data_IF_958387420472
#
_entry.id   IF_958387420472
#
_cell.length_a   1.000
_cell.length_b   1.000
_cell.length_c   1.000
_cell.angle_alpha   90.00
_cell.angle_beta   90.00
_cell.angle_gamma   90.00
#
_symmetry.space_group_name_H-M   'P 1'
#
loop_
_entity.id
_entity.type
_entity.pdbx_description
1 polymer ?
#
# COMPACT_ATOMS: atom_id res chain seq x y z
N UNK A 1 28.99 -35.12 40.30
CA UNK A 1 27.47 -35.46 40.30
C UNK A 1 27.40 -34.05 39.25
N UNK A 2 27.88 -33.61 37.98
CA UNK A 2 27.49 -32.29 37.72
C UNK A 2 26.37 -31.98 36.56
N UNK A 3 25.84 -30.98 36.79
CA UNK A 3 24.52 -30.92 36.06
C UNK A 3 24.79 -31.08 34.45
N UNK A 4 23.79 -31.45 33.63
CA UNK A 4 23.59 -31.76 32.16
C UNK A 4 23.39 -30.43 31.81
N UNK A 5 24.64 -30.11 30.90
CA UNK A 5 24.48 -29.36 29.65
C UNK A 5 23.33 -29.89 29.03
N UNK A 6 22.39 -28.55 28.90
CA UNK A 6 20.92 -28.35 28.39
C UNK A 6 21.33 -28.41 26.96
N UNK A 7 21.37 -29.55 25.98
CA UNK A 7 21.45 -29.92 24.98
C UNK A 7 20.34 -29.52 23.84
N UNK A 8 20.37 -28.09 23.68
CA UNK A 8 19.36 -27.48 22.57
C UNK A 8 20.01 -28.31 21.37
N UNK A 9 18.75 -28.98 20.49
CA UNK A 9 18.82 -29.61 19.51
C UNK A 9 19.63 -28.53 18.38
N UNK A 10 19.74 -28.93 17.68
CA UNK A 10 20.48 -28.97 16.21
C UNK A 10 19.08 -28.02 15.50
N UNK A 11 17.96 -28.48 15.23
CA UNK A 11 16.53 -27.58 14.88
C UNK A 11 16.53 -26.48 15.70
N UNK A 12 16.62 -26.50 16.80
CA UNK A 12 16.27 -24.98 17.85
C UNK A 12 17.53 -23.90 17.38
N UNK A 13 18.63 -24.26 17.37
CA UNK A 13 19.63 -23.46 16.26
C UNK A 13 19.47 -22.85 15.46
N UNK A 14 18.88 -23.59 14.33
CA UNK A 14 18.67 -23.15 12.51
C UNK A 14 17.67 -21.87 12.50
N UNK A 15 16.85 -22.02 14.05
CA UNK A 15 16.08 -20.54 13.90
C UNK A 15 16.50 -19.50 13.97
N UNK A 16 17.65 -18.86 14.05
CA UNK A 16 18.46 -17.05 13.71
C UNK A 16 19.04 -17.54 12.80
N UNK A 17 19.23 -18.17 11.89
CA UNK A 17 19.90 -17.96 10.51
C UNK A 17 19.14 -18.27 9.15
N UNK A 18 18.17 -17.61 9.28
CA UNK A 18 17.72 -16.74 8.25
C UNK A 18 17.58 -15.40 8.60
N UNK A 19 18.27 -14.52 7.29
CA UNK A 19 18.04 -13.16 7.07
C UNK A 19 16.22 -12.97 7.15
N UNK A 20 16.08 -12.85 8.50
CA UNK A 20 14.10 -12.52 7.47
C UNK A 20 14.38 -11.13 7.17
N UNK A 21 13.49 -11.39 5.40
CA UNK A 21 14.04 -10.66 4.40
C UNK A 21 13.46 -9.00 4.93
N UNK A 22 14.47 -8.37 4.77
CA UNK A 22 14.29 -7.02 4.30
C UNK A 22 13.24 -6.68 3.46
N UNK A 23 12.12 -5.58 4.25
CA UNK A 23 11.01 -5.41 3.66
C UNK A 23 11.58 -3.31 3.81
N UNK A 24 11.60 -2.75 2.14
CA UNK A 24 11.61 -1.36 2.46
C UNK A 24 10.38 -0.72 2.23
N UNK A 25 9.79 0.18 3.11
CA UNK A 25 8.49 1.17 2.67
C UNK A 25 8.78 2.29 2.25
N UNK A 26 8.16 2.51 0.76
CA UNK A 26 8.38 3.41 0.23
C UNK A 26 6.83 4.57 0.46
N UNK A 27 7.41 5.66 0.97
CA UNK A 27 6.10 7.00 1.51
C UNK A 27 6.59 7.81 0.48
N UNK A 28 5.67 8.00 -0.13
CA UNK A 28 4.91 9.16 -1.34
C UNK A 28 4.66 10.14 -0.48
N UNK A 29 5.21 11.50 -0.71
CA UNK A 29 5.16 12.44 0.12
C UNK A 29 5.37 14.05 -0.51
N UNK A 30 4.59 14.82 -0.09
CA UNK A 30 4.75 16.77 -0.97
C UNK A 30 5.99 16.97 -1.05
N UNK A 31 7.18 16.18 -0.70
CA UNK A 31 8.07 16.78 -0.69
C UNK A 31 9.32 15.72 -1.90
N UNK A 32 8.95 14.60 -1.96
CA UNK A 32 9.46 13.30 -2.49
C UNK A 32 9.47 11.69 -2.30
N UNK A 33 9.90 10.99 -2.05
CA UNK A 33 10.06 9.63 -2.00
C UNK A 33 11.01 9.22 -0.80
N UNK A 34 10.39 9.09 0.58
CA UNK A 34 11.50 8.73 1.61
C UNK A 34 10.95 7.00 1.38
N UNK A 35 12.39 6.34 1.70
CA UNK A 35 12.19 4.69 1.69
C UNK A 35 12.76 4.85 3.31
N UNK A 36 12.18 3.52 4.26
CA UNK A 36 12.45 3.22 5.58
C UNK A 36 12.71 1.30 5.04
N UNK A 37 13.84 1.22 5.15
CA UNK A 37 14.14 -0.14 5.86
C UNK A 37 13.54 -0.83 7.02
N UNK A 38 12.81 -1.93 6.76
CA UNK A 38 12.26 -2.60 8.30
C UNK A 38 12.68 -3.80 7.65
N UNK A 39 12.66 -4.67 8.94
CA UNK A 39 13.35 -5.78 9.36
C UNK A 39 11.96 -6.23 10.71
N UNK A 40 11.11 -7.27 10.48
CA UNK A 40 9.54 -7.38 11.08
C UNK A 40 9.59 -6.21 11.56
N UNK A 41 9.49 -5.68 12.71
CA UNK A 41 8.49 -4.41 13.25
C UNK A 41 10.38 -3.84 14.11
N UNK A 42 11.44 -3.73 13.57
CA UNK A 42 12.40 -2.95 13.56
C UNK A 42 12.65 -1.97 12.69
N UNK A 43 12.34 -1.06 12.94
CA UNK A 43 12.24 0.08 12.06
C UNK A 43 14.09 0.54 11.75
N UNK A 44 14.74 0.39 10.71
CA UNK A 44 16.30 0.60 10.25
C UNK A 44 16.28 2.34 9.71
N UNK A 45 16.95 2.17 8.81
CA UNK A 45 17.85 3.63 7.93
C UNK A 45 16.37 3.84 7.25
N UNK A 46 16.64 5.32 7.30
CA UNK A 46 15.49 5.99 6.04
C UNK A 46 16.48 7.21 5.40
N UNK A 47 15.94 7.23 3.66
CA UNK A 47 16.46 8.03 3.19
C UNK A 47 15.84 8.88 2.24
N UNK A 48 15.55 9.92 1.77
CA UNK A 48 14.65 10.38 0.68
C UNK A 48 15.89 9.91 -0.46
N UNK A 49 15.00 9.09 -1.23
CA UNK A 49 14.98 8.35 -2.45
C UNK A 49 14.86 9.02 -4.12
N UNK A 50 13.94 9.99 -3.86
CA UNK A 50 13.30 10.83 -5.10
C UNK A 50 13.03 12.39 -4.24
N UNK A 51 13.22 13.13 -5.01
CA UNK A 51 13.09 14.81 -4.84
C UNK A 51 11.95 15.45 -4.94
N UNK A 52 11.38 14.80 -6.34
CA UNK A 52 10.12 15.44 -6.61
C UNK A 52 8.72 14.64 -5.72
N UNK A 53 7.62 15.55 -5.79
CA UNK A 53 6.57 15.62 -5.05
C UNK A 53 5.76 14.42 -5.73
N UNK A 54 4.97 13.54 -4.73
CA UNK A 54 4.59 12.07 -4.99
C UNK A 54 3.58 12.09 -4.68
N UNK A 55 2.17 12.05 -5.75
CA UNK A 55 0.91 11.81 -4.87
C UNK A 55 0.66 10.54 -4.43
N UNK A 56 1.45 9.08 -4.91
CA UNK A 56 0.82 7.99 -4.85
C UNK A 56 2.39 7.45 -5.28
N UNK A 57 2.74 5.70 -4.55
CA UNK A 57 3.26 4.82 -5.06
C UNK A 57 2.92 3.29 -4.77
N UNK A 58 3.66 3.28 -5.45
CA UNK A 58 2.55 0.79 -5.71
C UNK A 58 4.10 0.84 -5.70
N UNK A 59 4.03 -0.88 -5.33
CA UNK A 59 4.88 -1.81 -5.99
C UNK A 59 4.57 -2.61 -7.11
N UNK A 60 4.73 -2.88 -8.31
CA UNK A 60 4.68 -3.73 -9.47
C UNK A 60 5.34 -4.66 -9.62
N UNK A 61 5.33 -5.68 -8.87
CA UNK A 61 5.95 -7.18 -8.39
C UNK A 61 6.22 -8.05 -10.01
N UNK A 62 7.30 -8.17 -10.23
CA UNK A 62 7.63 -8.59 -11.45
C UNK A 62 7.98 -10.35 -11.47
N UNK A 63 8.10 -11.11 -12.39
CA UNK A 63 8.81 -12.83 -12.74
C UNK A 63 10.38 -12.48 -12.76
N UNK A 64 10.65 -11.28 -13.42
CA UNK A 64 11.89 -11.27 -13.80
C UNK A 64 12.75 -9.99 -13.25
N UNK A 65 13.84 -9.83 -12.88
CA UNK A 65 14.97 -8.61 -12.28
C UNK A 65 13.98 -8.31 -10.81
N UNK A 66 14.46 -7.22 -10.18
CA UNK A 66 13.74 -6.52 -8.79
C UNK A 66 12.97 -6.28 -9.29
N UNK A 67 11.47 -6.61 -8.06
CA UNK A 67 10.61 -5.57 -8.15
C UNK A 67 10.56 -4.04 -8.49
N UNK A 68 9.70 -3.26 -9.11
CA UNK A 68 10.13 -1.88 -9.54
C UNK A 68 8.90 -0.66 -7.84
N UNK A 69 9.53 -0.03 -7.78
CA UNK A 69 8.17 1.09 -7.08
C UNK A 69 8.48 1.96 -8.00
N UNK A 70 6.99 2.59 -8.08
CA UNK A 70 6.64 3.41 -9.52
C UNK A 70 5.43 4.51 -8.59
N UNK A 71 6.33 5.91 -8.92
CA UNK A 71 5.19 6.80 -8.36
C UNK A 71 4.65 7.54 -9.00
N UNK A 72 3.34 8.21 -8.59
CA UNK A 72 2.25 8.98 -9.42
C UNK A 72 3.29 10.14 -8.98
N UNK A 73 3.31 11.09 -9.74
CA UNK A 73 4.10 12.75 -9.94
C UNK A 73 2.77 13.75 -10.52
N UNK A 74 3.07 14.83 -10.18
CA UNK A 74 2.50 15.57 -11.21
C UNK A 74 2.90 15.72 -12.47
N UNK A 75 4.18 15.43 -12.99
CA UNK A 75 4.87 15.58 -14.30
C UNK A 75 4.49 14.06 -14.72
N UNK A 76 4.20 12.69 -14.31
CA UNK A 76 4.36 11.70 -14.73
C UNK A 76 4.87 10.29 -14.02
N UNK A 77 4.81 8.71 -14.03
CA UNK A 77 5.37 7.91 -13.83
C UNK A 77 6.87 8.08 -13.34
N UNK A 78 7.47 8.15 -11.86
CA UNK A 78 8.92 7.99 -11.96
C UNK A 78 8.82 6.44 -11.38
N UNK A 79 9.86 5.63 -11.73
CA UNK A 79 10.30 4.34 -11.46
C UNK A 79 11.81 4.04 -10.98
N UNK A 80 12.07 3.47 -9.58
CA UNK A 80 12.80 3.29 -9.24
C UNK A 80 12.85 1.33 -9.31
N UNK A 81 13.95 0.73 -9.39
CA UNK A 81 13.82 -0.86 -9.05
C UNK A 81 14.28 -0.83 -7.65
N UNK A 82 13.73 -1.50 -6.67
CA UNK A 82 13.72 -2.06 -5.43
C UNK A 82 15.32 -2.55 -5.20
N UNK A 83 15.78 -2.25 -3.91
CA UNK A 83 17.42 -2.41 -3.62
C UNK A 83 17.89 -1.28 -2.49
N UNK A 84 19.06 -1.15 -2.66
CA UNK A 84 19.54 -0.55 -1.58
C UNK A 84 19.86 0.77 -1.72
N UNK A 85 19.89 1.07 -3.16
CA UNK A 85 19.83 2.83 -3.48
C UNK A 85 19.27 2.69 -4.93
N UNK A 86 17.56 3.31 -4.82
CA UNK A 86 16.63 3.09 -6.47
C UNK A 86 16.82 4.41 -6.79
N UNK A 87 17.19 4.03 -7.96
CA UNK A 87 17.51 5.07 -8.36
C UNK A 87 15.75 5.50 -9.62
N UNK A 88 15.41 6.61 -9.02
CA UNK A 88 13.90 6.74 -9.82
C UNK A 88 14.12 8.16 -10.89
N UNK A 89 13.58 7.16 -12.09
CA UNK A 89 13.76 7.92 -13.57
C UNK A 89 12.61 8.23 -14.15
N UNK A 90 12.13 9.08 -14.43
CA UNK A 90 10.57 9.44 -15.13
C UNK A 90 10.60 8.37 -16.17
N UNK A 91 9.17 8.03 -16.73
CA UNK A 91 9.08 7.05 -17.96
C UNK A 91 8.10 7.74 -18.71
N UNK A 92 7.31 8.49 -18.38
CA UNK A 92 6.07 8.69 -19.03
C UNK A 92 6.58 10.93 -18.77
N UNK A 93 5.39 11.42 -19.02
CA UNK A 93 5.32 12.96 -19.27
C UNK A 93 3.62 13.36 -19.48
N UNK A 94 3.30 12.45 -18.32
CA UNK A 94 1.38 12.50 -18.19
C UNK A 94 0.94 12.33 -17.23
N UNK A 95 0.56 13.47 -16.50
CA UNK A 95 0.37 13.75 -15.03
C UNK A 95 -0.64 12.68 -14.45
N UNK A 96 -0.11 12.16 -13.22
CA UNK A 96 -0.54 11.07 -12.84
C UNK A 96 -1.30 11.34 -11.33
N UNK A 97 -1.98 10.75 -11.14
CA UNK A 97 -2.55 10.93 -9.85
C UNK A 97 -2.16 9.61 -8.90
N UNK A 98 -2.88 8.39 -9.18
CA UNK A 98 -2.44 7.25 -8.44
C UNK A 98 -2.09 6.30 -9.35
N UNK A 99 -1.42 4.96 -8.29
CA UNK A 99 -1.00 3.60 -8.96
C UNK A 99 -1.44 2.44 -8.38
N UNK A 100 -1.52 1.67 -9.00
CA UNK A 100 -2.01 0.24 -8.14
C UNK A 100 -1.79 -1.00 -8.85
N UNK A 101 -1.05 -1.70 -7.95
CA UNK A 101 -0.40 -3.11 -8.37
C UNK A 101 -1.70 -3.99 -8.47
N UNK A 102 -1.52 -5.48 -9.10
CA UNK A 102 -2.31 -6.16 -8.84
C UNK A 102 -1.55 -7.23 -8.14
N UNK A 103 -2.08 -7.94 -7.34
CA UNK A 103 -1.57 -9.48 -6.99
C UNK A 103 -0.48 -10.54 -7.66
N UNK A 104 -1.02 -10.53 -8.53
CA UNK A 104 -0.16 -10.75 -10.11
C UNK A 104 1.31 -10.38 -10.05
N UNK A 105 2.67 -11.22 -10.07
CA UNK A 105 3.65 -10.70 -10.23
C UNK A 105 4.38 -10.54 -11.78
N UNK A 106 3.39 -10.19 -12.77
CA UNK A 106 3.34 -9.66 -14.15
C UNK A 106 3.72 -8.78 -14.78
N UNK A 107 4.57 -7.39 -14.24
CA UNK A 107 4.95 -6.37 -14.05
C UNK A 107 3.83 -5.46 -14.82
N UNK A 108 3.03 -5.71 -13.89
CA UNK A 108 1.34 -5.00 -14.72
C UNK A 108 0.66 -3.95 -13.39
N UNK A 109 0.72 -2.56 -13.80
CA UNK A 109 0.02 -1.47 -12.99
C UNK A 109 -1.07 -1.14 -13.16
N UNK A 110 -2.04 -0.74 -12.86
CA UNK A 110 -3.26 -0.09 -13.17
C UNK A 110 -2.52 1.29 -12.31
N UNK A 111 -3.09 2.34 -13.76
CA UNK A 111 -2.42 3.87 -13.67
C UNK A 111 -3.55 4.64 -13.91
N UNK A 112 -4.16 5.68 -12.85
CA UNK A 112 -5.17 6.68 -12.85
C UNK A 112 -4.37 8.34 -12.91
N UNK A 113 -4.64 8.65 -14.69
CA UNK A 113 -4.43 9.81 -14.64
C UNK A 113 -5.04 11.18 -14.69
N UNK A 114 -4.42 12.11 -14.07
CA UNK A 114 -5.37 13.86 -13.76
C UNK A 114 -6.66 13.79 -15.06
N UNK A 115 -6.15 13.86 -15.74
CA UNK A 115 -7.18 13.81 -17.04
C UNK A 115 -8.26 12.54 -16.99
N UNK A 116 -8.24 12.06 -16.02
CA UNK A 116 -9.48 10.50 -15.71
C UNK A 116 -8.90 9.42 -16.75
N UNK A 117 -7.77 9.33 -17.30
CA UNK A 117 -7.78 8.08 -17.90
C UNK A 117 -7.22 6.96 -17.11
N UNK A 118 -8.07 5.64 -17.07
CA UNK A 118 -7.50 4.37 -16.39
C UNK A 118 -6.53 3.77 -17.29
N UNK A 119 -5.59 3.61 -17.23
CA UNK A 119 -4.67 2.57 -18.47
C UNK A 119 -3.82 1.47 -17.42
N UNK A 120 -3.28 0.39 -18.29
CA UNK A 120 -2.38 -0.56 -17.73
C UNK A 120 -1.41 -0.13 -18.40
N UNK A 121 -0.38 -0.48 -17.44
CA UNK A 121 1.19 -0.12 -17.95
C UNK A 121 1.70 -1.39 -17.41
N UNK A 122 2.37 -1.51 -18.66
CA UNK A 122 3.09 -2.60 -18.19
C UNK A 122 4.70 -2.67 -18.50
N UNK A 123 5.70 -3.06 -17.71
CA UNK A 123 7.19 -3.09 -18.17
C UNK A 123 8.25 -3.75 -18.56
N UNK A 124 8.97 -3.25 -19.05
CA UNK A 124 9.87 -4.34 -19.84
C UNK A 124 10.63 -4.83 -18.98
N UNK A 125 10.98 -6.50 -18.93
CA UNK A 125 11.19 -7.44 -18.25
C UNK A 125 12.88 -7.04 -18.01
N UNK A 126 13.16 -7.15 -16.70
CA UNK A 126 14.44 -6.45 -16.16
C UNK A 126 14.56 -4.93 -16.16
N UNK A 127 13.83 -4.34 -16.36
CA UNK A 127 14.39 -2.95 -17.08
C UNK A 127 12.98 -2.14 -15.82
N UNK A 128 13.58 -0.53 -16.21
CA UNK A 128 12.76 -0.02 -15.60
C UNK A 128 11.58 1.23 -16.84
N UNK A 129 11.62 1.13 -18.58
CA UNK A 129 11.41 1.11 -19.34
C UNK A 129 9.93 1.01 -19.59
N UNK A 130 8.92 1.60 -19.88
CA UNK A 130 7.32 0.64 -20.50
C UNK A 130 7.31 0.22 -21.66
N UNK A 131 6.74 -1.01 -21.61
CA UNK A 131 6.90 -1.68 -23.11
C UNK A 131 5.99 -1.23 -23.62
N UNK A 132 4.68 -1.31 -22.91
CA UNK A 132 3.39 -0.91 -23.65
C UNK A 132 2.47 -0.21 -22.42
N UNK A 133 1.31 0.85 -22.67
CA UNK A 133 0.80 1.37 -22.30
C UNK A 133 -1.09 1.56 -22.92
N UNK A 134 -1.97 1.01 -22.02
CA UNK A 134 -3.64 0.36 -22.69
C UNK A 134 -4.09 0.87 -22.15
N UNK A 135 -5.08 2.22 -22.93
CA UNK A 135 -5.78 3.14 -22.06
C UNK A 135 -7.72 1.42 -21.90
N UNK A 136 -7.85 1.25 -20.62
CA UNK A 136 -8.97 0.80 -20.36
C UNK A 136 -9.83 1.65 -19.99
N UNK A 137 -9.87 2.71 -19.92
CA UNK A 137 -11.22 3.45 -19.66
C UNK A 137 -11.18 4.63 -19.24
N UNK A 138 -12.23 5.67 -18.94
CA UNK A 138 -12.13 6.64 -17.78
C UNK A 138 -12.70 7.06 -16.95
N UNK A 139 -11.93 7.90 -15.90
CA UNK A 139 -13.04 7.96 -14.30
C UNK A 139 -12.72 9.16 -14.40
N UNK A 140 -13.68 9.95 -13.99
CA UNK A 140 -13.69 11.55 -13.78
C UNK A 140 -13.15 11.68 -12.16
N UNK A 141 -12.40 12.19 -12.24
CA UNK A 141 -11.43 12.84 -10.58
C UNK A 141 -11.25 11.72 -9.93
N UNK A 142 -10.36 10.73 -10.25
CA UNK A 142 -9.46 9.66 -9.68
C UNK A 142 -8.62 10.24 -8.29
N UNK A 143 -8.89 9.03 -7.35
CA UNK A 143 -8.36 9.38 -6.19
C UNK A 143 -6.90 8.29 -5.29
N UNK A 144 -7.83 7.38 -5.79
CA UNK A 144 -6.97 6.21 -5.45
C UNK A 144 -7.13 4.78 -6.41
N UNK A 145 -6.19 3.82 -6.64
CA UNK A 145 -6.24 2.67 -6.98
C UNK A 145 -5.65 1.48 -6.39
N UNK A 146 -6.01 0.24 -5.88
CA UNK A 146 -5.83 -0.52 -5.63
C UNK A 146 -6.71 -1.87 -5.93
N UNK A 147 -5.90 -3.03 -6.49
CA UNK A 147 -6.25 -4.35 -6.44
C UNK A 147 -7.27 -4.38 -7.93
N UNK A 148 -7.27 -3.58 -8.59
CA UNK A 148 -8.16 -3.32 -9.16
C UNK A 148 -9.78 -2.54 -9.50
N UNK A 149 -9.35 -1.67 -8.09
CA UNK A 149 -10.42 -0.87 -8.00
C UNK A 149 -9.85 0.80 -8.22
N UNK A 150 -11.10 1.52 -8.62
CA UNK A 150 -10.58 3.01 -8.62
C UNK A 150 -11.41 3.68 -7.81
N UNK A 151 -11.00 4.40 -7.05
CA UNK A 151 -11.78 5.91 -5.94
C UNK A 151 -11.78 7.17 -6.41
N UNK A 152 -12.76 7.54 -6.61
CA UNK A 152 -13.13 9.29 -7.43
C UNK A 152 -14.22 9.90 -6.35
N UNK A 153 -14.19 11.19 -7.02
CA UNK A 153 -14.83 11.97 -6.21
C UNK A 153 -16.97 11.13 -6.54
N UNK A 154 -17.01 11.00 -7.41
CA UNK A 154 -18.09 9.93 -8.41
C UNK A 154 -18.82 8.21 -8.11
N UNK A 155 -17.89 8.07 -7.43
CA UNK A 155 -18.10 6.58 -6.47
C UNK A 155 -16.79 6.00 -7.21
N UNK A 156 -17.09 4.29 -6.41
CA UNK A 156 -16.34 3.37 -7.44
C UNK A 156 -15.85 2.52 -8.04
N UNK A 157 -15.27 2.56 -9.07
CA UNK A 157 -15.27 1.92 -10.15
C UNK A 157 -14.22 0.65 -10.06
N UNK A 158 -14.78 -0.55 -10.76
CA UNK A 158 -13.75 -1.78 -11.13
C UNK A 158 -13.25 -1.64 -12.29
N UNK A 159 -12.06 -2.33 -12.63
CA UNK A 159 -11.33 -2.16 -13.83
C UNK A 159 -11.21 -3.57 -14.32
N UNK A 160 -11.84 -4.15 -15.11
CA UNK A 160 -12.15 -5.20 -15.77
C UNK A 160 -10.84 -5.21 -16.92
N UNK A 161 -11.07 -6.15 -17.97
CA UNK A 161 -10.07 -7.03 -19.16
C UNK A 161 -10.17 -5.91 -20.00
N UNK A 162 -11.22 -4.77 -20.23
CA UNK A 162 -11.20 -4.10 -21.60
C UNK A 162 -12.64 -3.03 -21.08
N UNK A 163 -12.42 -2.31 -19.86
CA UNK A 163 -13.09 -1.64 -19.42
C UNK A 163 -12.94 -1.37 -17.93
N UNK A 164 -13.85 -0.33 -17.74
CA UNK A 164 -14.05 0.48 -16.33
C UNK A 164 -15.28 0.50 -16.08
N UNK A 165 -15.53 -0.21 -15.07
CA UNK A 165 -17.70 -0.55 -14.56
C UNK A 165 -17.48 0.32 -13.30
N UNK A 166 -18.53 1.29 -12.96
CA UNK A 166 -19.07 2.00 -12.30
C UNK A 166 -20.02 0.45 -10.99
N UNK A 167 -19.73 0.92 -9.94
CA UNK A 167 -19.74 -0.42 -8.52
C UNK A 167 -20.48 0.41 -7.40
N UNK A 168 -20.65 1.55 -7.76
CA UNK A 168 -21.47 2.60 -6.84
C UNK A 168 -20.84 3.10 -5.69
N UNK A 169 -21.62 3.94 -4.43
CA UNK A 169 -20.92 4.66 -3.68
C UNK A 169 -21.03 5.93 -3.99
N UNK A 170 -20.54 7.67 -3.50
CA UNK A 170 -20.08 8.55 -3.46
C UNK A 170 -18.81 9.10 -2.64
N UNK A 171 -18.10 10.14 -3.35
CA UNK A 171 -17.49 10.74 -2.68
C UNK A 171 -16.28 9.54 -2.18
N UNK A 172 -16.09 8.71 -2.73
CA UNK A 172 -14.82 7.54 -2.30
C UNK A 172 -13.51 8.42 -2.29
N UNK A 173 -12.62 8.18 -1.33
CA UNK A 173 -11.57 8.65 -0.72
C UNK A 173 -10.38 7.36 -1.58
N UNK A 174 -10.51 6.21 -1.10
CA UNK A 174 -9.33 5.31 -1.09
C UNK A 174 -10.11 3.91 -1.41
N UNK A 175 -9.28 2.85 -1.82
CA UNK A 175 -10.00 1.80 -1.96
C UNK A 175 -9.01 0.61 -1.62
N UNK A 176 -9.29 -0.63 -0.78
CA UNK A 176 -8.39 -1.68 -0.78
C UNK A 176 -9.24 -3.09 -2.01
N UNK A 177 -8.33 -3.19 -2.44
CA UNK A 177 -9.24 -4.59 -3.91
C UNK A 177 -8.53 -5.56 -3.81
N UNK A 178 -7.37 -5.97 -3.19
CA UNK A 178 -6.63 -7.30 -2.74
C UNK A 178 -7.44 -8.19 -1.47
N UNK A 179 -8.13 -9.17 -2.21
CA UNK A 179 -8.90 -9.80 -1.12
C UNK A 179 -10.21 -9.40 -0.86
N UNK A 180 -10.54 -9.18 0.02
CA UNK A 180 -12.19 -8.44 0.18
C UNK A 180 -12.49 -7.78 -0.08
N UNK A 181 -13.11 -6.29 -1.38
CA UNK A 181 -13.04 -5.44 -1.46
C UNK A 181 -13.66 -4.09 -0.57
N UNK A 182 -12.86 -3.38 -0.20
CA UNK A 182 -13.11 -2.11 0.48
C UNK A 182 -13.26 -0.89 -0.09
N UNK A 183 -14.05 0.47 0.96
CA UNK A 183 -14.06 1.31 0.35
C UNK A 183 -14.36 2.27 1.27
N UNK A 184 -13.45 3.40 1.28
CA UNK A 184 -13.26 4.35 1.77
C UNK A 184 -14.28 5.74 1.41
N UNK A 185 -15.21 6.09 2.40
CA UNK A 185 -15.68 7.28 1.63
C UNK A 185 -16.05 8.35 2.73
N UNK A 186 -16.59 9.89 2.43
CA UNK A 186 -16.96 10.92 3.45
C UNK A 186 -18.01 10.91 4.21
N UNK A 187 -18.94 9.42 4.12
CA UNK A 187 -19.59 9.47 4.70
C UNK A 187 -19.81 7.74 5.38
N UNK A 188 -18.75 6.82 5.00
CA UNK A 188 -18.82 5.36 5.91
C UNK A 188 -17.92 4.83 5.49
N UNK A 189 -17.55 3.57 5.81
CA UNK A 189 -16.70 2.88 5.49
C UNK A 189 -17.46 1.06 4.81
N UNK A 190 -17.14 0.72 4.06
CA UNK A 190 -17.64 -0.46 3.22
C UNK A 190 -16.72 -1.48 2.88
N UNK A 191 -17.71 -2.54 2.57
CA UNK A 191 -17.05 -3.77 1.94
C UNK A 191 -18.05 -4.52 0.88
N UNK A 192 -17.52 -5.25 0.07
CA UNK A 192 -18.17 -5.57 -1.27
C UNK A 192 -18.50 -7.14 -1.34
N UNK A 193 -19.73 -7.10 -0.10
CA UNK A 193 -20.63 -8.31 -0.84
C UNK A 193 -21.25 -8.30 -2.14
N UNK A 194 -22.51 -8.82 -1.63
CA UNK A 194 -24.05 -8.91 -2.36
C UNK A 194 -24.28 -7.50 -2.89
N UNK A 195 -23.07 -6.49 -2.92
CA UNK A 195 -22.98 -5.29 -3.02
C UNK A 195 -22.36 -4.52 -1.78
N UNK A 196 -22.19 -3.34 -1.59
CA UNK A 196 -21.58 -2.54 -0.40
C UNK A 196 -22.33 -2.66 0.49
N UNK A 197 -21.97 -3.46 1.62
CA UNK A 197 -22.19 -3.13 3.20
C UNK A 197 -21.42 -2.32 3.73
N UNK A 198 -22.04 -1.92 5.02
CA UNK A 198 -21.54 -0.69 5.53
C UNK A 198 -20.82 -1.32 6.53
N UNK A 199 -19.67 -1.03 7.16
CA UNK A 199 -19.16 -1.36 7.95
C UNK A 199 -19.07 -0.11 9.04
N UNK A 200 -19.10 0.81 8.68
CA UNK A 200 -19.25 2.04 9.84
C UNK A 200 -20.06 3.30 9.18
N UNK A 201 -20.96 4.16 9.73
CA UNK A 201 -21.74 5.44 9.24
C UNK A 201 -20.60 6.93 9.41
N UNK A 202 -19.56 6.62 9.27
CA UNK A 202 -18.63 7.70 9.94
C UNK A 202 -17.68 8.43 8.16
N UNK A 203 -16.84 9.41 8.47
CA UNK A 203 -15.62 10.06 7.53
C UNK A 203 -14.86 8.75 7.54
N UNK A 204 -14.55 8.07 6.49
CA UNK A 204 -13.12 7.17 6.14
C UNK A 204 -12.22 7.68 5.47
N UNK A 205 -10.87 8.08 5.50
CA UNK A 205 -10.25 8.60 5.05
C UNK A 205 -9.32 7.40 3.94
N UNK A 206 -8.80 6.74 4.51
CA UNK A 206 -7.94 5.51 3.81
C UNK A 206 -8.10 4.32 4.24
N UNK A 207 -8.21 2.99 3.65
CA UNK A 207 -8.38 1.45 3.87
C UNK A 207 -6.78 0.75 3.10
N UNK A 208 -6.60 -0.32 3.75
CA UNK A 208 -5.45 -1.18 2.89
C UNK A 208 -6.03 -2.18 3.56
N UNK A 209 -5.67 -3.56 2.39
CA UNK A 209 -5.63 -4.93 2.66
C UNK A 209 -4.58 -5.82 2.11
N UNK A 210 -4.20 -6.74 2.72
CA UNK A 210 -3.12 -7.47 2.40
C UNK A 210 -3.63 -9.06 1.57
N UNK A 211 -4.82 -8.99 1.28
CA UNK A 211 -5.57 -9.60 0.21
C UNK A 211 -5.93 -11.18 0.94
N UNK A 212 -5.45 -11.69 2.27
CA UNK A 212 -5.80 -12.89 3.13
C UNK A 212 -6.30 -12.63 4.27
N UNK A 213 -6.82 -11.46 4.55
CA UNK A 213 -7.86 -11.20 5.26
C UNK A 213 -7.76 -10.09 6.16
N UNK A 214 -6.30 -9.71 6.24
CA UNK A 214 -5.92 -8.69 7.47
C UNK A 214 -6.24 -7.07 6.31
N UNK A 215 -6.75 -6.34 7.32
CA UNK A 215 -7.27 -4.95 6.36
C UNK A 215 -6.78 -4.03 7.91
N UNK A 216 -6.61 -2.52 7.48
CA UNK A 216 -6.63 -1.51 7.86
C UNK A 216 -7.99 -0.31 7.40
N UNK A 217 -8.51 0.24 8.42
CA UNK A 217 -9.18 1.63 7.79
C UNK A 217 -8.76 3.24 8.56
N UNK A 218 -8.93 4.01 8.19
CA UNK A 218 -8.92 5.38 9.08
C UNK A 218 -10.44 5.98 8.97
N UNK A 219 -10.80 5.63 10.13
CA UNK A 219 -12.44 6.05 10.50
C UNK A 219 -12.48 7.38 11.77
N UNK A 220 -12.61 8.35 11.62
CA UNK A 220 -12.88 9.18 12.31
C UNK A 220 -11.80 9.72 13.02
N UNK A 221 -10.73 9.66 11.97
CA UNK A 221 -8.92 9.94 12.74
C UNK A 221 -8.75 8.73 13.55
N UNK A 222 -9.85 7.52 13.78
CA UNK A 222 -9.13 6.46 14.62
C UNK A 222 -8.69 5.12 13.78
N UNK A 223 -7.83 4.56 13.81
CA UNK A 223 -7.10 3.50 13.23
C UNK A 223 -8.15 2.18 13.55
N UNK A 224 -8.45 1.42 12.81
CA UNK A 224 -9.33 0.04 12.59
C UNK A 224 -8.24 -0.88 12.55
N UNK A 225 -8.42 -1.97 12.89
CA UNK A 225 -7.69 -3.10 12.31
C UNK A 225 -8.77 -4.24 12.61
N UNK A 226 -8.34 -5.04 11.07
CA UNK A 226 -8.92 -6.24 10.97
C UNK A 226 -8.18 -7.37 10.71
N UNK A 227 -8.44 -8.20 11.95
CA UNK A 227 -7.38 -9.96 12.22
C UNK A 227 -7.44 -10.79 11.59
N UNK A 228 -7.58 -11.05 10.26
CA UNK A 228 -7.96 -11.97 9.02
C UNK A 228 -9.08 -12.92 9.88
N UNK A 229 -9.97 -12.54 10.83
CA UNK A 229 -10.46 -13.95 11.69
C UNK A 229 -12.03 -14.23 10.80
N UNK A 230 -11.81 -15.14 10.06
CA UNK A 230 -13.18 -15.62 9.18
C UNK A 230 -13.52 -14.91 8.05
N UNK A 231 -14.71 -15.04 6.95
CA UNK A 231 -14.99 -14.71 5.98
C UNK A 231 -16.56 -13.30 6.62
N UNK A 232 -16.32 -12.67 7.42
CA UNK A 232 -16.92 -11.95 7.84
C UNK A 232 -16.49 -10.59 8.17
N UNK A 233 -17.02 -9.44 7.43
CA UNK A 233 -16.90 -7.96 7.08
C UNK A 233 -17.41 -6.82 8.24
N UNK A 234 -18.01 -7.12 9.24
CA UNK A 234 -19.41 -6.55 9.58
C UNK A 234 -18.81 -5.65 10.92
N UNK A 235 -18.88 -4.95 11.34
CA UNK A 235 -18.86 -4.10 12.06
C UNK A 235 -17.48 -4.16 13.63
N UNK A 236 -18.35 -5.22 13.58
CA UNK A 236 -17.85 -6.35 15.17
C UNK A 236 -16.79 -6.71 14.80
N UNK A 237 -16.18 -7.19 13.10
CA UNK A 237 -15.12 -7.88 13.11
C UNK A 237 -13.95 -6.80 13.38
N UNK A 238 -13.84 -5.50 13.60
CA UNK A 238 -13.00 -4.47 13.48
C UNK A 238 -12.94 -3.82 15.12
N UNK A 239 -11.80 -4.12 15.46
CA UNK A 239 -11.08 -3.26 16.63
C UNK A 239 -10.20 -2.54 16.43
N UNK A 240 -10.63 -1.09 16.99
CA UNK A 240 -9.76 0.06 17.35
C UNK A 240 -8.34 -0.16 18.12
N UNK A 241 -7.34 0.17 17.51
CA UNK A 241 -5.72 -0.10 17.77
C UNK A 241 -5.39 1.40 18.20
N UNK A 242 -4.63 1.42 18.79
CA UNK A 242 -4.03 2.83 19.61
C UNK A 242 -2.59 2.39 18.93
N UNK A 243 -2.07 3.49 18.02
CA UNK A 243 -0.84 4.21 17.75
C UNK A 243 -0.10 4.45 18.79
N UNK A 244 1.40 4.33 19.01
CA UNK A 244 2.25 4.50 20.24
C UNK A 244 2.61 6.25 19.88
N UNK A 245 1.81 6.83 19.56
CA UNK A 245 2.02 8.54 19.42
C UNK A 245 0.36 8.98 19.10
N UNK A 246 0.33 9.94 19.69
CA UNK A 246 -1.07 10.88 19.65
C UNK A 246 -0.91 11.72 18.03
N UNK A 247 -1.28 10.92 17.53
CA UNK A 247 -1.50 11.38 15.77
C UNK A 247 -2.30 10.66 15.17
N UNK A 248 -2.33 11.44 14.28
CA UNK A 248 -3.67 10.86 12.91
C UNK A 248 -3.11 10.19 11.65
N UNK A 249 -3.12 8.66 11.83
CA UNK A 249 -2.69 8.21 10.50
C UNK A 249 -3.54 8.56 9.17
N UNK A 250 -2.55 8.55 8.36
CA UNK A 250 -3.14 8.99 7.31
C UNK A 250 -2.97 8.38 5.91
N UNK A 251 -1.66 7.14 5.72
CA UNK A 251 -1.61 6.68 4.26
C UNK A 251 -1.04 4.91 5.20
N UNK A 252 -1.40 3.75 4.51
CA UNK A 252 -1.75 2.17 5.20
C UNK A 252 -1.42 1.68 4.56
N UNK A 253 -0.49 0.55 4.55
CA UNK A 253 0.33 -0.01 3.90
C UNK A 253 0.47 -2.03 4.60
N UNK A 254 0.82 -2.67 3.87
CA UNK A 254 1.06 -3.88 4.15
C UNK A 254 1.76 -4.44 3.31
N UNK A 255 2.82 -5.14 3.94
CA UNK A 255 3.72 -6.54 3.58
C UNK A 255 4.16 -7.58 4.07
N UNK A 256 4.93 -8.32 3.64
CA UNK A 256 5.13 -9.68 4.41
C UNK A 256 4.58 -10.11 5.96
N UNK A 257 3.77 -9.85 6.29
CA UNK A 257 3.95 -10.37 8.01
C UNK A 257 3.74 -8.92 8.69
N UNK A 258 4.02 -7.50 8.05
CA UNK A 258 3.85 -6.52 8.74
C UNK A 258 2.92 -5.23 8.27
N UNK A 259 2.39 -4.22 9.23
CA UNK A 259 1.30 -3.46 9.33
C UNK A 259 2.05 -2.28 9.33
N UNK A 260 2.10 -1.20 8.11
CA UNK A 260 3.12 0.01 7.93
C UNK A 260 1.62 1.23 7.94
N UNK A 261 2.04 1.99 9.34
CA UNK A 261 0.89 3.19 9.04
C UNK A 261 2.15 4.56 8.86
N UNK A 262 1.66 5.44 8.43
CA UNK A 262 2.19 6.94 8.79
C UNK A 262 0.89 8.02 9.16
N UNK A 263 1.74 8.75 10.27
CA UNK A 263 0.68 9.79 10.45
C UNK A 263 1.14 10.98 9.78
N UNK A 264 0.49 11.61 9.96
CA UNK A 264 -0.25 13.27 9.17
C UNK A 264 1.27 14.25 9.43
N UNK A 265 2.04 13.86 11.38
CA UNK A 265 3.36 14.67 11.68
C UNK A 265 4.34 14.46 11.01
N UNK A 266 4.33 12.91 10.25
CA UNK A 266 5.66 12.07 9.70
C UNK A 266 6.12 11.22 10.06
N UNK A 267 5.51 10.44 11.15
CA UNK A 267 5.91 9.41 11.91
C UNK A 267 5.27 8.06 11.38
N UNK A 268 6.54 7.25 10.98
CA UNK A 268 6.29 5.89 10.97
C UNK A 268 5.93 4.68 11.45
N UNK A 269 4.76 4.05 11.87
CA UNK A 269 4.48 3.24 12.82
C UNK A 269 4.52 1.68 11.65
N UNK A 270 5.02 0.93 12.76
CA UNK A 270 5.17 -0.88 12.05
C UNK A 270 5.31 -2.22 13.36
N UNK A 271 3.95 -2.82 13.21
CA UNK A 271 3.50 -4.13 13.59
C UNK A 271 3.51 -5.25 12.53
N UNK A 272 4.72 -6.20 13.54
CA UNK A 272 4.69 -6.96 13.31
C UNK A 272 4.06 -8.52 13.51
N UNK A 273 3.27 -8.44 14.54
CA UNK A 273 1.75 -9.11 15.52
C UNK A 273 2.50 -8.91 16.78
N UNK A 274 3.55 -8.30 17.14
CA UNK A 274 4.11 -7.76 18.57
C UNK A 274 3.27 -6.30 18.89
N UNK A 275 2.85 -6.25 18.39
CA UNK A 275 2.03 -4.03 18.84
C UNK A 275 3.28 -3.52 17.91
N UNK A 276 2.55 -2.03 17.88
CA UNK A 276 3.32 -1.17 17.21
C UNK A 276 4.27 -0.41 17.18
N UNK A 277 5.92 -0.31 16.68
CA UNK A 277 6.97 0.06 16.56
C UNK A 277 6.83 1.61 16.24
N UNK A 278 7.19 2.92 16.71
CA UNK A 278 7.54 3.59 15.68
C UNK A 278 8.94 4.15 15.34
N UNK A 279 9.31 5.24 14.51
CA UNK A 279 9.87 6.57 14.14
C UNK A 279 9.68 7.23 13.49
N UNK A 280 10.18 8.49 13.90
CA UNK A 280 9.97 10.06 13.13
C UNK A 280 10.65 10.17 11.98
N UNK A 281 10.36 9.88 10.70
CA UNK A 281 11.07 10.02 9.62
C UNK A 281 10.86 10.92 9.45
N UNK A 282 10.04 12.28 9.36
CA UNK A 282 10.57 13.58 9.42
C UNK A 282 9.61 14.07 7.69
N UNK A 283 9.10 13.17 7.27
CA UNK A 283 8.21 13.23 6.35
C UNK A 283 6.75 14.12 6.35
N UNK A 284 6.30 14.86 5.14
CA UNK A 284 5.04 15.66 5.46
C UNK A 284 3.82 15.72 4.23
N UNK A 285 2.97 15.67 4.51
CA UNK A 285 1.79 15.60 3.18
C UNK A 285 1.85 13.75 2.66
N UNK A 286 2.25 12.85 3.94
CA UNK A 286 2.21 11.64 3.47
C UNK A 286 0.79 11.13 2.44
N UNK A 287 0.95 11.12 1.13
CA UNK A 287 0.56 10.34 0.43
C UNK A 287 -0.22 9.26 0.05
N UNK A 288 0.80 8.11 0.56
CA UNK A 288 0.48 6.68 -0.02
C UNK A 288 1.78 5.81 0.28
N UNK A 289 1.82 4.70 0.74
CA UNK A 289 2.70 3.67 1.13
C UNK A 289 2.83 2.71 0.83
N UNK A 290 4.18 1.87 0.25
CA UNK A 290 3.72 1.10 -0.40
C UNK A 290 4.94 0.23 0.01
N UNK A 291 5.43 -1.32 0.02
CA UNK A 291 6.07 -1.83 0.80
C UNK A 291 6.55 -3.18 0.12
N UNK A 292 7.67 -3.28 -0.62
CA UNK A 292 8.36 -4.10 -1.00
C UNK A 292 9.68 -4.93 -0.46
N UNK A 293 9.69 -6.38 -0.96
CA UNK A 293 10.79 -7.11 -0.32
C UNK A 293 12.43 -6.81 -0.99
N UNK A 294 12.64 -6.91 -0.37
CA UNK A 294 14.15 -6.98 -0.99
C UNK A 294 15.01 -8.06 -0.63
N UNK A 295 15.16 -8.94 -1.84
CA UNK A 295 15.61 -10.23 -1.97
C UNK A 295 17.75 -10.02 -1.94
#
# INVERSE_FOLDING_TARGET
MAPAEDDISIDEKRVYAGSAGRTDAYVATGTGIVRVSLSADKIGAFDMVARDPARDVAVCARDEGADLVVAATADGLSVGAVGDDPAFEPVDDEPTVAVGGRRARNGTLVVAREGGAIERVVFEAGKTAIASTTQIGSVAEPRAVDGGLVASAEGVYRVGENGVTDVGLDDARDVAGSGMPLAAIGAGFYWLGNGWMTVREAATDAVAADGDGHAMAVVDSDLLVHAGAGGEWGEETWAVADLPVDETAVALGYGPGISVVVTDAGTLCVDAGDGWRHQVVGVRDAAGVALAVVE
#
